data_IF_543331114566
#
_entry.id   IF_543331114566
#
_cell.length_a   1.000
_cell.length_b   1.000
_cell.length_c   1.000
_cell.angle_alpha   90.00
_cell.angle_beta   90.00
_cell.angle_gamma   90.00
#
_symmetry.space_group_name_H-M   'P 1'
#
loop_
_entity.id
_entity.type
_entity.pdbx_description
1 polymer ?
#
# COMPACT_ATOMS: atom_id res chain seq x y z
N UNK A 1 47.56 -13.03 75.22
CA UNK A 1 47.15 -14.16 76.29
C UNK A 1 45.62 -14.39 76.05
N UNK A 2 45.24 -15.53 74.96
CA UNK A 2 43.92 -16.14 75.10
C UNK A 2 42.81 -15.38 74.88
N UNK A 3 41.27 -15.66 74.63
CA UNK A 3 41.41 -16.78 73.58
C UNK A 3 39.77 -16.15 72.75
N UNK A 4 39.13 -15.98 71.70
CA UNK A 4 37.90 -17.09 71.47
C UNK A 4 36.80 -16.09 72.24
N UNK A 5 36.20 -15.61 72.41
CA UNK A 5 34.20 -16.00 72.19
C UNK A 5 33.30 -15.18 70.83
N UNK A 6 32.83 -16.13 70.04
CA UNK A 6 31.69 -16.12 68.93
C UNK A 6 30.76 -15.19 69.27
N UNK A 7 29.71 -14.66 69.76
CA UNK A 7 28.35 -14.70 68.93
C UNK A 7 27.97 -14.28 67.59
N UNK A 8 27.18 -15.48 67.42
CA UNK A 8 26.12 -15.20 66.13
C UNK A 8 25.51 -13.66 66.60
N UNK A 9 25.22 -13.38 65.52
CA UNK A 9 24.26 -12.35 65.04
C UNK A 9 23.80 -12.52 63.71
N UNK A 10 22.85 -13.46 63.53
CA UNK A 10 22.43 -13.76 62.08
C UNK A 10 21.87 -11.97 61.50
N UNK A 11 22.26 -11.48 60.73
CA UNK A 11 21.99 -10.93 59.81
C UNK A 11 20.91 -11.08 59.11
N UNK A 12 19.66 -11.44 58.75
CA UNK A 12 18.88 -11.79 58.03
C UNK A 12 18.86 -10.54 56.80
N UNK A 13 20.16 -10.67 56.00
CA UNK A 13 20.41 -10.46 54.74
C UNK A 13 19.41 -10.93 53.66
N UNK A 14 17.98 -10.09 53.88
CA UNK A 14 16.65 -10.87 52.91
C UNK A 14 17.06 -9.88 50.94
N UNK A 15 18.07 -10.80 50.47
CA UNK A 15 18.50 -10.23 49.21
C UNK A 15 17.01 -10.25 48.60
N UNK A 16 16.43 -9.27 48.17
CA UNK A 16 15.24 -9.12 47.33
C UNK A 16 15.91 -9.43 45.84
N UNK A 17 16.13 -10.86 45.17
CA UNK A 17 16.63 -10.96 43.73
C UNK A 17 15.29 -10.40 43.32
N UNK A 18 14.91 -9.15 42.90
CA UNK A 18 14.55 -8.75 41.78
C UNK A 18 14.96 -8.98 40.43
N UNK A 19 14.00 -10.52 40.04
CA UNK A 19 14.38 -11.19 38.47
C UNK A 19 13.84 -9.79 38.12
N UNK A 20 14.18 -9.44 37.28
CA UNK A 20 13.90 -8.67 36.19
C UNK A 20 13.25 -9.77 35.67
N UNK A 21 12.38 -10.13 35.17
CA UNK A 21 11.47 -11.01 33.90
C UNK A 21 11.91 -10.29 32.70
N UNK A 22 12.72 -9.95 31.92
CA UNK A 22 12.52 -9.80 30.59
C UNK A 22 11.78 -10.73 29.96
N UNK A 23 10.19 -9.51 29.67
CA UNK A 23 10.07 -10.34 28.61
C UNK A 23 10.55 -10.34 27.06
N UNK A 24 11.06 -10.82 26.61
CA UNK A 24 11.55 -10.94 25.56
C UNK A 24 10.52 -11.32 24.60
N UNK A 25 9.55 -9.83 23.95
CA UNK A 25 9.00 -9.30 23.04
C UNK A 25 10.18 -9.96 21.90
N UNK A 26 9.90 -11.35 21.42
CA UNK A 26 10.93 -11.17 20.06
C UNK A 26 10.82 -10.22 19.13
N UNK A 27 11.70 -9.25 19.26
CA UNK A 27 12.17 -7.93 18.26
C UNK A 27 12.46 -9.37 16.64
N UNK A 28 11.93 -8.92 15.65
CA UNK A 28 11.97 -9.67 14.48
C UNK A 28 13.21 -9.16 14.15
N UNK A 29 14.06 -10.13 13.22
CA UNK A 29 15.30 -10.12 13.00
C UNK A 29 15.12 -8.88 11.55
N UNK A 30 15.98 -7.79 11.47
CA UNK A 30 16.24 -7.34 10.47
C UNK A 30 16.32 -7.47 8.76
N UNK A 31 15.66 -7.28 7.68
CA UNK A 31 16.24 -7.62 6.81
C UNK A 31 16.47 -6.65 5.98
N UNK A 32 16.99 -6.80 4.42
CA UNK A 32 17.48 -5.76 3.72
C UNK A 32 16.61 -5.70 2.65
N UNK A 33 16.76 -5.56 1.44
CA UNK A 33 15.66 -5.50 0.12
C UNK A 33 16.33 -6.89 -0.56
N UNK A 34 17.56 -7.48 -0.48
CA UNK A 34 17.64 -8.50 -1.77
C UNK A 34 17.27 -9.80 -1.34
N UNK A 35 16.58 -9.70 0.56
CA UNK A 35 16.30 -10.94 0.88
C UNK A 35 14.60 -11.14 0.67
N UNK A 36 13.81 -9.76 0.31
CA UNK A 36 12.69 -9.96 -0.02
C UNK A 36 12.10 -10.88 -1.35
N UNK A 37 13.27 -11.22 -2.10
CA UNK A 37 12.60 -12.75 -2.66
C UNK A 37 12.77 -13.95 -2.71
N UNK A 38 13.47 -14.06 -1.23
CA UNK A 38 13.63 -15.42 -0.52
C UNK A 38 12.50 -15.88 -0.65
N UNK A 39 11.45 -14.97 -0.11
CA UNK A 39 9.97 -15.46 0.05
C UNK A 39 9.19 -14.75 -1.19
N UNK A 40 9.34 -13.70 -1.08
CA UNK A 40 8.38 -13.13 -2.40
C UNK A 40 8.79 -13.39 -4.50
N UNK A 41 8.25 -14.68 -4.56
CA UNK A 41 8.78 -14.96 -5.56
C UNK A 41 7.89 -14.47 -6.77
N UNK A 42 6.96 -14.32 -6.34
CA UNK A 42 5.52 -14.32 -7.66
C UNK A 42 5.07 -13.21 -7.14
N UNK A 43 4.48 -12.63 -8.59
CA UNK A 43 3.41 -11.28 -8.20
C UNK A 43 2.13 -12.55 -8.98
N UNK A 44 0.69 -11.51 -8.43
CA UNK A 44 -0.43 -11.87 -8.70
C UNK A 44 -0.47 -12.29 -10.28
N UNK A 45 0.67 -11.93 -10.65
CA UNK A 45 0.47 -12.18 -12.54
C UNK A 45 1.11 -13.31 -12.81
N UNK A 46 1.80 -14.18 -11.98
CA UNK A 46 2.56 -15.63 -11.88
C UNK A 46 4.07 -14.98 -12.65
N UNK A 47 4.56 -13.74 -12.27
CA UNK A 47 5.76 -12.95 -12.69
C UNK A 47 6.76 -13.03 -11.44
N UNK A 48 7.47 -13.05 -11.65
CA UNK A 48 8.45 -13.16 -10.51
C UNK A 48 8.53 -11.01 -10.82
N UNK A 49 8.56 -10.70 -9.53
CA UNK A 49 8.00 -9.25 -8.50
C UNK A 49 9.11 -8.41 -8.75
N UNK A 50 10.94 -8.85 -9.03
CA UNK A 50 11.54 -7.94 -9.75
C UNK A 50 11.66 -7.72 -10.88
N UNK A 51 11.57 -8.60 -11.52
CA UNK A 51 11.47 -8.47 -13.38
C UNK A 51 10.20 -7.60 -13.81
N UNK A 52 9.02 -7.86 -13.14
CA UNK A 52 7.85 -6.59 -12.82
C UNK A 52 8.15 -5.16 -12.65
N UNK A 53 9.07 -4.83 -11.39
CA UNK A 53 9.65 -3.89 -11.12
C UNK A 53 11.15 -3.24 -11.92
N UNK A 54 11.56 -3.72 -12.66
CA UNK A 54 12.84 -3.63 -13.84
C UNK A 54 11.88 -3.23 -14.72
N UNK A 55 10.85 -3.59 -15.59
CA UNK A 55 9.96 -3.42 -16.37
C UNK A 55 9.42 -2.20 -15.93
N UNK A 56 9.36 -1.41 -15.21
CA UNK A 56 8.60 -0.14 -14.80
C UNK A 56 9.00 1.00 -14.50
N UNK A 57 8.44 2.19 -14.26
CA UNK A 57 8.96 3.41 -14.18
C UNK A 57 9.77 3.42 -12.91
N UNK A 58 10.16 2.65 -12.15
CA UNK A 58 10.91 2.28 -11.05
C UNK A 58 11.61 1.70 -10.73
N UNK A 59 12.13 1.40 -12.38
CA UNK A 59 13.15 0.36 -12.49
C UNK A 59 14.59 0.88 -11.66
N UNK A 60 15.32 0.04 -10.80
CA UNK A 60 16.47 0.61 -10.22
C UNK A 60 15.91 1.31 -8.74
N UNK A 61 14.79 1.34 -8.26
CA UNK A 61 14.27 1.17 -6.68
C UNK A 61 14.71 -0.07 -6.39
N UNK A 62 14.78 -0.59 -5.28
CA UNK A 62 14.84 -1.42 -4.52
C UNK A 62 13.77 -1.70 -3.27
N UNK A 63 13.45 -3.07 -3.33
CA UNK A 63 12.37 -3.16 -2.05
C UNK A 63 11.50 -2.28 -1.52
N UNK A 64 12.72 -2.12 -0.20
CA UNK A 64 12.64 -1.49 0.84
C UNK A 64 11.99 0.11 0.51
N UNK A 65 12.40 0.50 -0.92
CA UNK A 65 12.15 2.19 -0.81
C UNK A 65 10.69 2.54 -1.13
N UNK A 66 10.11 1.39 -1.51
CA UNK A 66 8.59 1.51 -1.00
C UNK A 66 7.93 0.74 -0.18
N UNK A 67 8.69 -0.61 0.55
CA UNK A 67 7.91 -0.86 1.38
C UNK A 67 8.82 -0.97 2.56
N UNK A 68 8.39 0.45 3.32
CA UNK A 68 9.10 1.33 4.47
C UNK A 68 9.00 0.47 5.73
N UNK A 69 8.06 -0.43 6.05
CA UNK A 69 7.52 -0.82 6.94
C UNK A 69 7.77 -2.51 7.10
N UNK A 70 8.51 -2.71 6.12
CA UNK A 70 8.27 -4.08 5.74
C UNK A 70 10.12 -4.65 5.99
N UNK A 71 10.98 -4.09 6.72
CA UNK A 71 11.92 -4.68 7.07
C UNK A 71 12.49 -5.34 8.29
N UNK A 72 11.36 -6.12 8.72
CA UNK A 72 11.44 -7.22 9.86
C UNK A 72 10.79 -8.30 9.43
N UNK A 73 11.02 -9.72 9.91
CA UNK A 73 10.52 -10.69 9.42
C UNK A 73 10.16 -11.32 11.08
N UNK A 74 9.24 -11.66 11.48
CA UNK A 74 7.92 -11.83 10.80
C UNK A 74 7.72 -10.54 11.11
N UNK A 75 6.94 -10.09 9.28
CA UNK A 75 6.75 -8.33 9.14
C UNK A 75 5.60 -8.06 10.52
N UNK A 76 5.58 -6.52 10.66
CA UNK A 76 3.70 -6.50 10.77
C UNK A 76 2.88 -6.68 10.00
N UNK A 77 1.73 -7.27 10.47
CA UNK A 77 0.35 -7.06 9.58
C UNK A 77 -0.01 -5.29 9.72
N UNK A 78 -0.18 -5.39 8.49
CA UNK A 78 -0.75 -3.82 8.28
C UNK A 78 -2.27 -3.86 7.89
N UNK A 79 -3.33 -4.09 8.71
CA UNK A 79 -4.66 -4.42 8.36
C UNK A 79 -5.57 -3.06 7.82
N UNK A 80 -6.43 -3.38 7.19
CA UNK A 80 -7.27 -2.55 5.94
C UNK A 80 -7.82 -1.73 7.03
N UNK A 81 -8.19 -0.38 6.92
CA UNK A 81 -8.21 0.55 6.00
C UNK A 81 -6.71 1.10 6.17
N UNK A 82 -5.79 0.55 6.57
CA UNK A 82 -4.26 1.14 6.38
C UNK A 82 -3.83 0.59 5.49
N UNK A 83 -3.17 1.68 4.61
CA UNK A 83 -2.38 1.62 3.43
C UNK A 83 -1.08 0.88 3.49
N UNK A 84 -0.65 0.03 3.48
CA UNK A 84 0.66 -0.72 3.18
C UNK A 84 1.79 0.12 2.75
N UNK A 85 1.64 0.64 1.65
CA UNK A 85 2.71 0.91 0.58
C UNK A 85 2.27 2.41 0.60
N UNK A 86 1.65 2.66 1.03
CA UNK A 86 1.07 4.21 0.90
C UNK A 86 2.09 5.03 1.03
N UNK A 87 3.21 5.08 2.39
CA UNK A 87 4.04 5.99 2.88
C UNK A 87 5.08 6.11 1.89
N UNK A 88 5.63 4.54 1.27
CA UNK A 88 6.53 4.30 0.30
C UNK A 88 6.07 5.06 -1.12
N UNK A 89 5.07 5.58 -1.40
CA UNK A 89 4.59 6.47 -2.32
C UNK A 89 5.00 7.56 -2.01
N UNK A 90 4.65 8.52 -0.83
CA UNK A 90 4.31 9.78 -0.65
C UNK A 90 5.52 10.60 -0.38
N UNK A 91 6.32 9.07 0.38
CA UNK A 91 8.22 9.89 0.44
C UNK A 91 8.69 10.93 -0.83
N UNK A 92 8.33 10.19 -1.65
CA UNK A 92 8.43 10.85 -2.98
C UNK A 92 7.93 11.53 -3.79
N UNK A 93 6.48 11.37 -3.77
CA UNK A 93 5.15 11.69 -4.41
C UNK A 93 4.41 12.17 -3.70
N UNK A 94 4.86 13.79 -2.85
CA UNK A 94 4.24 14.41 -2.03
C UNK A 94 3.53 15.14 -2.43
N UNK A 95 3.73 15.89 -3.75
CA UNK A 95 2.46 16.77 -4.54
C UNK A 95 1.42 16.02 -4.92
N UNK A 96 1.60 14.93 -5.72
CA UNK A 96 0.51 13.50 -5.26
C UNK A 96 0.10 13.42 -4.44
N UNK A 97 0.52 13.26 -3.32
CA UNK A 97 0.14 13.00 -2.17
C UNK A 97 -0.91 14.06 -1.35
N UNK A 98 -0.16 15.03 -1.51
CA UNK A 98 -0.94 16.35 -0.94
C UNK A 98 -2.12 16.54 -1.52
N UNK A 99 -2.54 16.27 -3.34
CA UNK A 99 -4.13 16.68 -3.98
C UNK A 99 -4.47 14.99 -4.01
N UNK A 100 -4.13 13.84 -3.81
CA UNK A 100 -4.76 12.53 -3.74
C UNK A 100 -5.15 12.14 -2.23
N UNK A 101 -6.11 13.10 -1.41
CA UNK A 101 -6.39 12.75 -0.19
C UNK A 101 -7.36 12.09 0.31
N UNK A 102 -8.92 12.15 -1.32
CA UNK A 102 -10.18 12.04 -0.51
C UNK A 102 -10.58 10.94 -1.78
N UNK A 103 -11.07 10.20 -2.11
CA UNK A 103 -12.13 9.36 -3.23
C UNK A 103 -13.15 9.27 -3.14
N UNK A 104 -13.83 10.20 -3.90
CA UNK A 104 -15.34 10.36 -4.19
C UNK A 104 -15.86 10.97 -2.39
N UNK A 105 -16.35 10.26 -1.47
CA UNK A 105 -16.87 10.75 -0.27
C UNK A 105 -16.39 10.33 0.94
N UNK A 106 -15.10 9.42 0.81
CA UNK A 106 -13.99 8.77 1.79
C UNK A 106 -12.80 9.29 1.36
N UNK A 107 -12.33 9.56 2.44
CA UNK A 107 -10.80 9.47 2.80
C UNK A 107 -10.04 8.42 2.21
N UNK A 108 -8.30 8.58 1.45
CA UNK A 108 -7.97 7.36 1.62
C UNK A 108 -7.13 6.85 3.01
N UNK A 109 -7.44 5.51 3.14
CA UNK A 109 -6.78 5.12 3.98
C UNK A 109 -8.01 4.93 6.05
N UNK A 110 -9.30 5.38 5.33
CA UNK A 110 -10.20 5.59 6.52
C UNK A 110 -11.23 4.39 6.19
N UNK A 111 -11.63 4.71 4.92
CA UNK A 111 -12.41 3.04 4.51
C UNK A 111 -11.47 2.07 3.73
N UNK A 112 -12.28 0.80 3.99
CA UNK A 112 -11.54 -0.61 3.34
C UNK A 112 -11.92 -0.70 2.22
N UNK A 113 -12.78 0.22 1.25
CA UNK A 113 -13.29 -0.05 -0.38
C UNK A 113 -12.30 1.01 -0.82
N UNK A 114 -11.57 1.79 -0.06
CA UNK A 114 -11.05 3.34 -0.95
C UNK A 114 -9.83 3.16 -1.32
N UNK A 115 -9.55 3.24 -2.97
CA UNK A 115 -8.68 2.70 -3.49
C UNK A 115 -7.17 3.64 -3.00
N UNK A 116 -6.20 3.80 -3.15
CA UNK A 116 -5.13 3.89 -3.10
C UNK A 116 -3.92 4.04 -4.33
N UNK A 117 -2.77 4.68 -4.35
CA UNK A 117 -2.14 4.72 -5.50
C UNK A 117 -1.94 3.84 -6.22
N UNK A 118 -1.90 2.74 -5.67
CA UNK A 118 -1.65 1.42 -6.43
C UNK A 118 -2.49 0.69 -7.29
N UNK A 119 -3.98 0.47 -6.72
CA UNK A 119 -4.96 0.44 -7.14
C UNK A 119 -5.37 0.78 -8.13
N UNK A 120 -4.90 2.06 -9.05
CA UNK A 120 -5.02 2.46 -10.01
C UNK A 120 -3.91 2.65 -11.60
N UNK A 121 -2.43 2.98 -10.34
CA UNK A 121 -1.49 2.85 -11.26
C UNK A 121 -0.27 1.20 -11.47
N UNK A 122 -1.30 0.59 -10.85
CA UNK A 122 -0.29 -0.64 -10.17
C UNK A 122 0.41 -1.02 -9.19
N UNK A 123 1.52 -1.99 -9.11
CA UNK A 123 1.87 -2.50 -7.71
C UNK A 123 3.50 -2.22 -8.35
N UNK A 124 4.41 -3.57 -8.84
CA UNK A 124 5.53 -3.56 -9.25
C UNK A 124 5.29 -3.61 -10.95
N UNK A 125 4.10 -2.96 -11.46
CA UNK A 125 4.60 -3.12 -13.06
C UNK A 125 3.55 -1.58 -13.18
N UNK A 126 4.15 -0.36 -12.31
CA UNK A 126 3.87 0.77 -12.68
C UNK A 126 4.37 1.16 -14.31
N UNK A 127 3.47 2.06 -14.85
CA UNK A 127 3.56 2.53 -15.83
C UNK A 127 3.45 3.42 -16.01
N UNK A 128 4.09 4.79 -17.36
CA UNK A 128 3.62 6.03 -17.87
C UNK A 128 1.92 6.21 -17.91
N UNK A 129 1.44 7.24 -17.83
CA UNK A 129 0.17 6.98 -18.00
C UNK A 129 0.09 7.65 -19.48
N UNK A 130 0.88 7.82 -20.42
CA UNK A 130 1.24 7.70 -21.81
C UNK A 130 1.63 6.72 -22.67
N UNK A 131 1.96 5.64 -21.82
CA UNK A 131 1.85 3.95 -22.29
C UNK A 131 0.52 3.61 -22.29
N UNK A 132 -0.03 3.10 -23.53
CA UNK A 132 -0.67 2.30 -23.78
C UNK A 132 -0.79 1.15 -22.98
N UNK A 133 -0.07 0.26 -22.62
CA UNK A 133 -0.53 -0.35 -21.53
C UNK A 133 -0.70 -0.24 -19.86
N UNK A 134 -0.48 1.43 -19.64
CA UNK A 134 -0.64 1.64 -18.43
C UNK A 134 -2.40 1.68 -17.49
N UNK A 135 -2.54 1.34 -16.33
CA UNK A 135 -3.52 1.18 -16.11
C UNK A 135 -4.70 2.41 -15.70
N UNK A 136 -3.56 3.82 -15.99
CA UNK A 136 -4.24 4.81 -16.07
C UNK A 136 -4.20 5.45 -17.08
N UNK A 137 -3.75 5.12 -18.76
CA UNK A 137 -4.05 5.27 -20.07
C UNK A 137 -5.03 5.54 -20.38
N UNK A 138 -5.58 6.91 -21.02
CA UNK A 138 -6.95 7.57 -21.13
C UNK A 138 -8.01 6.01 -21.52
N UNK A 139 -7.54 5.69 -22.68
CA UNK A 139 -8.22 4.20 -23.04
C UNK A 139 -8.58 2.68 -22.20
N UNK A 140 -7.57 3.14 -21.33
CA UNK A 140 -7.71 1.81 -20.33
C UNK A 140 -8.38 2.40 -19.21
N UNK A 141 -8.74 3.72 -18.64
CA UNK A 141 -9.54 4.03 -17.46
C UNK A 141 -11.08 3.58 -16.93
N UNK A 142 -11.71 3.41 -18.40
CA UNK A 142 -12.80 2.71 -18.00
C UNK A 142 -12.46 1.07 -17.42
N UNK A 143 -11.76 0.48 -17.67
CA UNK A 143 -11.08 -0.82 -17.26
C UNK A 143 -11.19 -0.57 -15.91
N UNK A 144 -10.21 0.48 -15.83
CA UNK A 144 -9.56 0.85 -14.41
C UNK A 144 -10.00 1.53 -13.30
N UNK A 145 -11.14 2.36 -13.47
CA UNK A 145 -11.90 2.64 -12.31
C UNK A 145 -13.62 1.71 -12.36
N UNK A 146 -13.51 1.11 -13.27
CA UNK A 146 -14.87 -0.24 -13.46
C UNK A 146 -14.39 -1.06 -12.75
N UNK A 147 -13.35 -1.56 -12.15
CA UNK A 147 -13.39 -2.66 -11.19
C UNK A 147 -14.00 -2.23 -9.62
N UNK A 148 -14.16 -0.85 -9.71
CA UNK A 148 -15.00 -0.76 -8.54
C UNK A 148 -16.46 0.21 -8.74
N UNK A 149 -15.88 0.85 -9.80
CA UNK A 149 -17.54 1.56 -10.37
C UNK A 149 -18.51 0.91 -11.10
N UNK A 150 -18.05 -0.56 -11.54
CA UNK A 150 -18.72 -1.17 -12.11
C UNK A 150 -19.33 -2.58 -11.38
N UNK A 151 -18.54 -2.19 -10.12
CA UNK A 151 -19.16 -3.04 -9.01
C UNK A 151 -20.41 -2.72 -8.58
N UNK A 152 -21.12 -3.57 -8.32
CA UNK A 152 -22.59 -3.15 -7.84
C UNK A 152 -22.90 -3.53 -6.18
N UNK A 153 -22.31 -4.76 -5.91
CA UNK A 153 -21.72 -4.48 -4.56
C UNK A 153 -21.24 -3.24 -3.49
N UNK A 154 -19.97 -2.57 -4.18
CA UNK A 154 -19.69 -0.99 -3.89
C UNK A 154 -20.50 -0.40 -4.24
N UNK A 155 -21.49 -0.49 -5.20
CA UNK A 155 -21.47 0.95 -5.82
C UNK A 155 -22.93 1.07 -4.95
N UNK A 156 -23.80 -0.03 -4.71
CA UNK A 156 -24.81 -0.14 -3.69
C UNK A 156 -24.70 0.13 -2.27
N UNK A 157 -22.99 -0.05 -1.61
CA UNK A 157 -22.42 0.11 -0.41
C UNK A 157 -22.20 1.61 -0.02
N UNK A 158 -21.72 2.19 -0.83
CA UNK A 158 -21.24 3.56 -1.58
C UNK A 158 -22.56 4.49 -1.66
N UNK A 159 -23.58 4.06 -2.08
CA UNK A 159 -25.10 4.97 -2.65
C UNK A 159 -23.97 5.82 -4.36
N UNK A 160 -23.64 5.48 -5.08
CA UNK A 160 -23.21 6.01 -5.86
C UNK A 160 -24.67 6.62 -6.83
N UNK A 161 -24.50 7.87 -6.96
CA UNK A 161 -25.69 8.82 -7.62
C UNK A 161 -25.91 8.18 -9.12
N UNK A 162 -24.51 7.57 -9.85
CA UNK A 162 -25.08 7.31 -11.51
C UNK A 162 -24.96 5.82 -11.05
N UNK A 163 -26.01 5.59 -11.32
CA UNK A 163 -26.24 3.84 -12.01
C UNK A 163 -25.59 3.57 -13.01
N UNK A 164 -24.87 2.23 -12.91
CA UNK A 164 -23.50 1.85 -13.98
C UNK A 164 -22.83 2.84 -14.68
N UNK A 165 -21.89 3.29 -13.98
CA UNK A 165 -21.82 5.21 -14.84
C UNK A 165 -20.60 4.34 -15.75
N UNK A 166 -19.61 2.89 -15.76
CA UNK A 166 -18.93 2.56 -16.82
C UNK A 166 -20.06 2.19 -17.97
N UNK A 167 -21.30 1.67 -18.23
CA UNK A 167 -21.76 1.96 -19.13
C UNK A 167 -22.28 2.63 -20.26
N UNK A 168 -23.04 3.57 -18.77
CA UNK A 168 -23.45 4.77 -19.60
C UNK A 168 -22.42 5.84 -19.80
N UNK A 169 -20.74 6.04 -19.48
CA UNK A 169 -19.44 6.32 -20.00
C UNK A 169 -19.54 5.43 -21.30
N UNK A 170 -19.43 4.32 -21.40
CA UNK A 170 -19.11 3.19 -22.62
C UNK A 170 -19.66 3.60 -23.63
N UNK A 171 -21.23 3.87 -23.64
CA UNK A 171 -22.09 4.26 -24.43
C UNK A 171 -22.18 5.36 -25.38
N UNK A 172 -21.26 6.61 -24.34
CA UNK A 172 -21.69 7.99 -24.61
C UNK A 172 -20.49 8.50 -25.69
N UNK A 173 -20.90 9.54 -26.32
CA UNK A 173 -19.62 10.41 -27.43
C UNK A 173 -18.18 10.53 -26.89
N UNK A 174 -18.12 10.32 -25.42
CA UNK A 174 -16.77 10.33 -24.64
C UNK A 174 -16.13 9.11 -24.84
N UNK A 175 -17.36 7.79 -24.03
CA UNK A 175 -16.62 6.49 -24.65
C UNK A 175 -16.42 5.90 -25.75
N UNK A 176 -17.12 5.89 -26.75
CA UNK A 176 -17.23 6.11 -28.37
C UNK A 176 -15.60 6.61 -28.66
N UNK A 177 -15.05 7.79 -28.71
CA UNK A 177 -14.25 8.37 -28.74
C UNK A 177 -12.79 8.14 -28.15
N UNK A 178 -12.66 7.88 -27.01
CA UNK A 178 -11.66 7.16 -26.50
C UNK A 178 -11.79 5.80 -26.72
N UNK A 179 -12.14 4.74 -27.09
CA UNK A 179 -12.63 3.76 -27.97
C UNK A 179 -12.00 3.37 -29.18
N UNK A 180 -12.57 4.49 -30.06
CA UNK A 180 -12.23 4.87 -31.40
C UNK A 180 -10.65 5.50 -31.23
N UNK A 181 -9.79 5.63 -30.17
CA UNK A 181 -8.53 6.23 -30.30
C UNK A 181 -8.21 7.85 -30.05
N UNK A 182 -9.22 8.53 -30.05
CA UNK A 182 -9.30 10.05 -29.68
C UNK A 182 -8.87 10.29 -28.13
N UNK A 183 -7.46 10.16 -27.69
CA UNK A 183 -6.87 10.46 -26.82
C UNK A 183 -6.80 11.48 -26.14
N UNK A 184 -7.69 12.66 -26.43
CA UNK A 184 -7.87 13.89 -26.24
C UNK A 184 -9.52 14.02 -25.69
N UNK A 185 -10.63 12.86 -26.04
CA UNK A 185 -11.50 12.94 -25.39
C UNK A 185 -11.40 12.85 -23.93
N UNK A 186 -12.79 13.52 -23.58
CA UNK A 186 -13.10 13.80 -21.94
C UNK A 186 -13.03 12.39 -21.38
N UNK A 187 -12.79 11.78 -20.57
CA UNK A 187 -12.60 10.79 -19.33
C UNK A 187 -13.03 10.78 -18.09
N UNK A 188 -13.13 9.75 -17.61
CA UNK A 188 -13.96 9.80 -16.04
C UNK A 188 -12.86 10.53 -15.13
N UNK A 189 -11.78 11.10 -15.24
CA UNK A 189 -10.78 11.94 -14.91
C UNK A 189 -11.15 13.66 -14.91
N UNK A 190 -11.56 14.20 -15.98
CA UNK A 190 -11.77 14.58 -16.50
C UNK A 190 -12.76 15.49 -16.13
N UNK A 191 -13.52 14.87 -15.61
CA UNK A 191 -14.66 15.29 -14.82
C UNK A 191 -14.73 15.40 -13.01
N UNK A 192 -14.60 14.18 -12.98
CA UNK A 192 -14.19 13.80 -11.23
C UNK A 192 -13.15 13.75 -10.50
N UNK A 193 -12.17 14.04 -11.03
CA UNK A 193 -10.49 14.48 -10.54
C UNK A 193 -10.71 15.48 -10.13
N UNK A 194 -10.29 16.85 -9.27
CA UNK A 194 -10.39 17.54 -8.43
C UNK A 194 -8.80 18.29 -8.76
N UNK A 195 -8.09 17.92 -9.70
CA UNK A 195 -6.89 18.35 -10.24
C UNK A 195 -6.14 18.06 -11.16
N UNK A 196 -5.65 18.28 -12.38
CA UNK A 196 -4.19 17.70 -13.35
C UNK A 196 -4.05 16.35 -13.98
#
# INVERSE_FOLDING_TARGET
MNQNLRILLLALGLTVMAGIAATGAEEGEPIDSGSCVDCHEQSAHGTDFATELSGSIHNGLACLDCHVHQNVVPHPEIPKPKCNVCDGCRSCHEEAAKTYQVHGRSRIGVGEDIPHCSDCHGSHDILPSSSNRSKTHVANLPETCGRCHGNLDLTTKYELLIHNPIEVFSSSVHGKAVQGGVSVAATCKDCHSTGD
#
